data_IF_600479693665
#
_entry.id   IF_600479693665
#
_cell.length_a   1.000
_cell.length_b   1.000
_cell.length_c   1.000
_cell.angle_alpha   90.00
_cell.angle_beta   90.00
_cell.angle_gamma   90.00
#
_symmetry.space_group_name_H-M   'P 1'
#
loop_
_entity.id
_entity.type
_entity.pdbx_description
1 polymer ?
#
# COMPACT_ATOMS: atom_id res chain seq x y z
N UNK A 1 -8.68 5.78 19.13
CA UNK A 1 -9.43 5.54 17.71
C UNK A 1 -9.60 3.81 18.04
N UNK A 2 -10.79 3.34 17.60
CA UNK A 2 -11.47 2.19 17.53
C UNK A 2 -10.93 1.59 16.50
N UNK A 3 -10.32 0.47 16.61
CA UNK A 3 -9.62 -0.36 15.44
C UNK A 3 -9.95 -1.85 15.45
N UNK A 4 -10.87 -2.12 14.32
CA UNK A 4 -10.99 -3.60 14.00
C UNK A 4 -9.56 -4.23 13.35
N UNK A 5 -9.29 -5.88 13.66
CA UNK A 5 -8.37 -6.73 12.69
C UNK A 5 -8.91 -7.27 12.09
N UNK A 6 -8.86 -7.37 10.95
CA UNK A 6 -9.70 -8.69 9.56
C UNK A 6 -8.36 -8.97 9.07
N UNK A 7 -8.59 -10.46 8.67
CA UNK A 7 -8.17 -11.05 7.53
C UNK A 7 -8.57 -11.78 5.93
N UNK A 8 -8.58 -10.53 5.18
CA UNK A 8 -9.58 -10.46 4.09
C UNK A 8 -8.48 -11.45 3.08
N UNK A 9 -7.50 -11.57 3.27
CA UNK A 9 -6.66 -12.22 1.92
C UNK A 9 -6.31 -13.80 2.86
N UNK A 10 -4.67 -13.98 3.05
CA UNK A 10 -4.13 -15.06 3.26
C UNK A 10 -4.23 -15.26 4.79
N UNK A 11 -4.38 -16.45 5.31
CA UNK A 11 -3.95 -16.27 6.85
C UNK A 11 -2.56 -16.17 6.98
N UNK A 12 -2.99 -15.80 8.69
CA UNK A 12 -1.20 -15.42 9.67
C UNK A 12 -1.70 -16.40 11.04
N UNK A 13 -0.35 -16.55 11.41
CA UNK A 13 -0.30 -16.88 12.82
C UNK A 13 -1.12 -15.93 13.63
N UNK A 14 -1.80 -16.96 14.38
CA UNK A 14 -2.51 -15.72 15.67
C UNK A 14 -2.15 -15.25 16.53
N UNK A 15 -0.66 -15.84 16.97
CA UNK A 15 0.14 -14.85 17.71
C UNK A 15 0.41 -13.30 17.13
N UNK A 16 0.25 -13.14 16.14
CA UNK A 16 0.80 -11.89 15.17
C UNK A 16 -0.76 -10.94 15.09
N UNK A 17 -1.54 -11.60 15.12
CA UNK A 17 -2.90 -10.90 15.94
C UNK A 17 -2.69 -10.27 16.72
N UNK A 18 -2.55 -11.31 17.80
CA UNK A 18 -2.42 -10.76 19.34
C UNK A 18 -1.65 -10.02 19.38
N UNK A 19 -0.32 -10.16 19.35
CA UNK A 19 0.44 -9.25 19.64
C UNK A 19 0.28 -7.98 18.64
N UNK A 20 -0.27 -7.44 17.94
CA UNK A 20 -0.45 -6.35 17.01
C UNK A 20 -1.73 -5.39 17.78
N UNK A 21 -2.33 -6.49 18.47
CA UNK A 21 -3.69 -5.69 18.94
C UNK A 21 -2.93 -5.54 20.68
N UNK A 22 -2.29 -6.13 21.04
CA UNK A 22 -1.41 -5.65 22.31
C UNK A 22 -0.17 -4.46 22.31
N UNK A 23 0.19 -4.36 21.17
CA UNK A 23 0.84 -3.07 21.01
C UNK A 23 0.08 -1.84 20.49
N UNK A 24 -0.97 -2.29 19.82
CA UNK A 24 -2.00 -1.35 19.56
C UNK A 24 -2.94 -0.56 20.80
N UNK A 25 -3.06 -1.36 21.71
CA UNK A 25 -3.71 -1.11 22.89
C UNK A 25 -2.76 -0.62 23.64
N UNK A 26 -1.42 -0.81 24.00
CA UNK A 26 -0.30 -0.17 24.51
C UNK A 26 -0.12 1.65 24.32
N UNK A 27 -0.47 1.50 22.50
CA UNK A 27 -0.40 3.38 21.97
C UNK A 27 -2.01 3.67 22.14
N UNK A 28 -2.71 3.47 23.17
CA UNK A 28 -4.17 3.66 23.64
C UNK A 28 -5.16 3.71 22.87
N UNK A 29 -5.38 2.43 21.95
CA UNK A 29 -6.45 2.56 20.88
C UNK A 29 -7.22 1.49 21.38
N UNK A 30 -8.33 0.79 21.06
CA UNK A 30 -9.51 -0.03 21.37
C UNK A 30 -9.28 -0.88 20.14
N UNK A 31 -9.08 -1.93 20.94
CA UNK A 31 -8.44 -3.24 19.45
C UNK A 31 -9.71 -4.14 19.49
N UNK A 32 -10.59 -4.93 18.64
CA UNK A 32 -11.35 -5.71 18.21
C UNK A 32 -10.81 -6.59 16.91
N UNK A 33 -11.02 -8.21 16.90
CA UNK A 33 -10.56 -8.45 16.17
C UNK A 33 -11.66 -9.37 15.55
N UNK A 34 -11.88 -9.47 14.34
CA UNK A 34 -12.72 -9.99 13.41
C UNK A 34 -12.91 -11.27 13.57
N UNK A 35 -14.77 -11.83 13.31
CA UNK A 35 -15.12 -13.07 13.41
C UNK A 35 -14.03 -14.47 13.20
N UNK A 36 -13.76 -14.10 12.32
CA UNK A 36 -12.87 -14.88 11.27
C UNK A 36 -11.41 -14.64 10.84
N UNK A 37 -10.78 -13.36 11.91
CA UNK A 37 -9.57 -12.70 11.40
C UNK A 37 -8.32 -13.75 11.62
N UNK A 38 -8.59 -15.02 12.71
CA UNK A 38 -7.73 -16.18 12.92
C UNK A 38 -8.43 -17.44 12.32
N UNK A 39 -8.64 -17.33 11.55
CA UNK A 39 -8.95 -18.95 10.70
C UNK A 39 -8.19 -19.25 9.96
N UNK A 40 -8.73 -20.20 9.04
CA UNK A 40 -7.90 -20.93 7.80
C UNK A 40 -8.79 -21.64 6.90
N UNK A 41 -8.38 -21.54 6.16
CA UNK A 41 -9.12 -22.40 4.65
C UNK A 41 -8.06 -22.21 3.87
N UNK A 42 -7.11 -23.67 3.30
CA UNK A 42 -6.39 -23.91 2.98
C UNK A 42 -5.19 -22.51 3.00
N UNK A 43 -4.76 -21.87 1.99
CA UNK A 43 -3.91 -20.47 2.89
C UNK A 43 -4.59 -19.22 2.82
N UNK A 44 -5.92 -19.41 2.80
CA UNK A 44 -6.92 -18.05 2.81
C UNK A 44 -7.30 -17.96 4.29
N UNK A 45 -7.23 -16.94 4.86
CA UNK A 45 -7.75 -16.73 6.48
C UNK A 45 -9.30 -17.31 6.64
N UNK A 46 -10.43 -17.69 5.49
CA UNK A 46 -11.12 -18.31 5.54
C UNK A 46 -11.81 -18.55 4.68
N UNK A 47 -13.30 -18.53 4.23
CA UNK A 47 -13.98 -19.02 3.17
C UNK A 47 -14.02 -17.59 2.15
N UNK A 48 -14.64 -17.36 1.27
CA UNK A 48 -14.89 -15.97 0.68
C UNK A 48 -15.61 -15.25 1.42
N UNK A 49 -16.86 -15.96 1.62
CA UNK A 49 -17.65 -15.57 2.59
C UNK A 49 -17.64 -15.19 3.67
N UNK A 50 -16.91 -15.84 4.72
CA UNK A 50 -16.35 -15.20 5.65
C UNK A 50 -15.33 -14.21 5.69
N UNK A 51 -14.46 -14.42 4.98
CA UNK A 51 -13.70 -12.84 4.54
C UNK A 51 -14.10 -11.32 4.54
N UNK A 52 -15.57 -11.89 3.63
CA UNK A 52 -15.92 -10.62 2.90
C UNK A 52 -17.09 -10.16 3.73
N UNK A 53 -18.03 -11.02 5.08
CA UNK A 53 -18.45 -11.19 5.83
C UNK A 53 -17.65 -9.89 7.11
N UNK A 54 -16.53 -10.63 7.53
CA UNK A 54 -15.80 -9.53 8.74
C UNK A 54 -15.35 -8.41 7.81
N UNK A 55 -15.09 -8.45 6.28
CA UNK A 55 -14.92 -6.94 6.01
C UNK A 55 -16.55 -5.62 6.20
N UNK A 56 -17.09 -6.89 5.72
CA UNK A 56 -18.53 -5.75 5.74
C UNK A 56 -18.82 -5.42 7.26
N UNK A 57 -18.86 -6.20 7.62
CA UNK A 57 -19.11 -5.94 9.34
C UNK A 57 -18.28 -4.83 10.02
N UNK A 58 -17.02 -4.95 9.60
CA UNK A 58 -15.86 -3.86 9.78
C UNK A 58 -16.82 -2.79 9.42
N UNK A 59 -16.63 -2.38 7.95
CA UNK A 59 -17.18 -1.29 7.20
C UNK A 59 -18.45 -0.70 7.76
N UNK A 60 -19.78 -1.62 8.40
CA UNK A 60 -20.98 -1.24 9.04
C UNK A 60 -20.53 -0.57 10.34
N UNK A 61 -19.65 -1.49 11.09
CA UNK A 61 -20.17 -0.73 12.76
C UNK A 61 -19.46 0.45 12.84
N UNK A 62 -20.44 1.24 13.47
CA UNK A 62 -20.28 2.56 13.58
C UNK A 62 -19.11 3.09 14.12
N UNK A 63 -18.69 2.40 15.43
CA UNK A 63 -17.73 2.57 16.83
C UNK A 63 -16.57 2.27 15.86
N UNK A 64 -16.43 1.65 15.07
CA UNK A 64 -15.03 1.18 13.87
C UNK A 64 -14.33 2.76 13.72
N UNK A 65 -13.17 3.28 13.85
CA UNK A 65 -12.71 4.38 13.29
C UNK A 65 -11.48 3.67 12.29
N UNK A 66 -11.14 2.33 12.52
CA UNK A 66 -10.03 1.86 11.46
C UNK A 66 -10.31 0.66 11.26
N UNK A 67 -9.97 -0.15 10.19
CA UNK A 67 -9.74 -1.15 9.77
C UNK A 67 -8.10 -1.77 9.50
N UNK A 68 -7.33 -2.58 10.35
CA UNK A 68 -6.43 -2.97 10.04
C UNK A 68 -6.63 -4.64 9.34
N UNK A 69 -6.35 -4.77 8.32
CA UNK A 69 -5.87 -5.67 7.14
C UNK A 69 -4.57 -6.37 8.40
N UNK A 70 -4.50 -7.86 8.46
CA UNK A 70 -3.65 -8.74 9.31
C UNK A 70 -2.76 -8.95 8.43
N UNK A 71 -2.60 -9.36 7.31
CA UNK A 71 -2.15 -9.96 6.20
C UNK A 71 -2.63 -9.75 4.36
N UNK A 72 -1.78 -9.18 3.75
CA UNK A 72 -1.60 -9.45 2.44
C UNK A 72 -1.59 -10.83 1.98
N UNK A 73 -0.96 -11.53 1.01
CA UNK A 73 -1.26 -12.59 0.15
C UNK A 73 -1.69 -12.87 -1.24
N UNK A 74 -2.59 -13.29 -0.89
CA UNK A 74 -3.59 -13.36 -1.75
C UNK A 74 -5.33 -14.17 -1.77
N UNK A 75 -6.10 -13.32 -2.59
CA UNK A 75 -7.75 -13.74 -2.50
C UNK A 75 -8.61 -12.59 -2.32
N UNK A 76 -8.22 -11.04 -2.11
CA UNK A 76 -8.87 -10.10 -2.15
C UNK A 76 -9.74 -9.87 -3.46
N UNK A 77 -8.89 -9.87 -4.55
CA UNK A 77 -9.80 -9.81 -6.03
C UNK A 77 -11.22 -10.73 -6.02
N UNK A 78 -11.46 -11.87 -4.92
CA UNK A 78 -12.14 -12.83 -5.21
C UNK A 78 -13.37 -12.26 -4.54
N UNK A 79 -13.32 -11.20 -3.93
CA UNK A 79 -14.62 -10.68 -2.95
C UNK A 79 -14.51 -9.20 -3.40
N UNK A 80 -13.60 -8.42 -3.32
CA UNK A 80 -13.50 -7.10 -3.39
C UNK A 80 -14.90 -6.16 -4.05
N UNK A 81 -15.10 -6.81 -5.46
CA UNK A 81 -16.04 -5.95 -5.71
C UNK A 81 -17.23 -6.35 -4.97
N UNK A 82 -17.85 -7.22 -3.90
CA UNK A 82 -19.24 -7.59 -3.12
C UNK A 82 -19.03 -6.74 -1.89
N UNK A 83 -17.87 -5.85 -1.79
CA UNK A 83 -17.59 -5.15 -0.21
C UNK A 83 -18.50 -3.90 -0.36
N UNK A 84 -19.15 -3.94 0.75
CA UNK A 84 -20.07 -3.02 1.11
C UNK A 84 -19.32 -1.91 2.09
N UNK A 85 -18.66 -0.83 0.87
CA UNK A 85 -17.79 0.15 1.27
C UNK A 85 -18.53 1.01 2.04
N UNK A 86 -18.67 1.51 3.36
CA UNK A 86 -18.43 2.54 4.05
C UNK A 86 -17.70 3.79 4.57
N UNK A 87 -17.87 5.10 4.29
CA UNK A 87 -16.91 5.95 4.17
C UNK A 87 -16.00 6.44 5.69
N UNK A 88 -15.74 7.37 6.02
CA UNK A 88 -15.02 7.40 7.25
C UNK A 88 -14.63 6.71 8.08
N UNK A 89 -14.20 5.89 7.54
CA UNK A 89 -13.16 4.82 8.44
C UNK A 89 -11.24 4.63 7.64
N UNK A 90 -10.70 4.65 8.26
CA UNK A 90 -9.19 4.69 8.04
C UNK A 90 -8.87 3.03 7.25
N UNK A 91 -8.75 2.21 6.52
CA UNK A 91 -8.28 1.10 5.82
C UNK A 91 -6.40 1.43 5.72
N UNK A 92 -6.10 0.18 6.50
CA UNK A 92 -4.60 0.16 6.91
C UNK A 92 -4.26 -1.75 6.37
N UNK A 93 -3.00 -1.67 5.41
CA UNK A 93 -2.47 -3.27 5.02
C UNK A 93 -1.64 -2.02 3.77
N UNK A 94 -1.05 -3.44 2.83
CA UNK A 94 -0.26 -3.30 1.78
C UNK A 94 0.09 -4.70 0.67
N UNK A 95 0.47 -5.19 0.11
CA UNK A 95 0.43 -6.33 -0.71
C UNK A 95 -0.89 -6.12 -1.48
N UNK A 96 -1.63 -7.28 -1.02
CA UNK A 96 -2.79 -7.85 -1.97
C UNK A 96 -4.32 -6.46 -1.21
N UNK A 97 -3.83 -6.06 -0.33
CA UNK A 97 -4.89 -5.13 0.07
C UNK A 97 -4.73 -4.03 -0.92
N UNK A 98 -4.03 -3.47 -1.78
CA UNK A 98 -3.46 -2.78 -3.00
C UNK A 98 -5.65 -2.67 -3.56
N UNK A 99 -5.94 -3.74 -3.40
CA UNK A 99 -7.69 -3.67 -4.07
C UNK A 99 -8.39 -3.08 -3.09
N UNK A 100 -8.17 -3.46 -2.42
CA UNK A 100 -8.69 -2.24 -1.22
C UNK A 100 -8.99 -0.77 -1.35
N UNK A 101 -7.70 -0.28 -1.52
CA UNK A 101 -6.97 0.69 -1.80
C UNK A 101 -7.66 1.22 -2.96
N UNK A 102 -7.75 0.45 -4.25
CA UNK A 102 -8.57 0.40 -5.37
C UNK A 102 -9.65 1.19 -5.14
N UNK A 103 -10.75 0.05 -4.60
CA UNK A 103 -11.77 0.48 -3.97
C UNK A 103 -12.11 1.84 -3.11
N UNK A 104 -11.15 2.32 -2.17
CA UNK A 104 -11.05 3.87 -1.19
C UNK A 104 -10.65 4.51 -2.49
N UNK A 105 -9.64 4.46 -3.32
CA UNK A 105 -9.84 5.60 -4.47
C UNK A 105 -11.15 5.66 -4.62
N UNK A 106 -11.73 4.75 -5.84
CA UNK A 106 -12.84 4.85 -6.49
C UNK A 106 -14.20 5.79 -5.27
N UNK A 107 -14.12 5.61 -3.87
CA UNK A 107 -15.07 6.44 -3.26
C UNK A 107 -14.27 7.82 -2.55
N UNK A 108 -13.47 8.35 -2.98
CA UNK A 108 -12.49 9.41 -2.97
C UNK A 108 -11.76 8.96 -1.60
N UNK A 109 -11.66 8.15 -0.61
CA UNK A 109 -11.28 7.96 0.67
C UNK A 109 -10.22 7.66 0.54
N UNK A 110 -9.40 8.29 1.92
CA UNK A 110 -7.89 7.96 1.67
C UNK A 110 -7.80 6.72 2.51
N UNK A 111 -6.95 6.22 2.40
CA UNK A 111 -6.33 5.09 3.16
C UNK A 111 -4.86 4.45 3.03
N UNK A 112 -3.90 4.02 4.02
CA UNK A 112 -2.55 3.83 5.08
C UNK A 112 -2.13 2.68 4.12
N UNK A 113 -1.29 2.62 2.97
CA UNK A 113 -0.42 1.39 3.02
C UNK A 113 0.62 1.71 3.90
N UNK A 114 0.96 0.38 5.08
CA UNK A 114 1.45 0.14 5.85
C UNK A 114 2.00 -0.81 6.52
N UNK A 115 3.00 -1.41 7.04
CA UNK A 115 2.71 -2.28 7.86
C UNK A 115 1.86 -2.83 8.69
N UNK A 116 1.62 -4.33 8.75
CA UNK A 116 0.52 -4.97 9.22
C UNK A 116 0.56 -6.08 10.52
N UNK A 117 0.19 -6.57 10.67
CA UNK A 117 -0.20 -7.45 11.91
C UNK A 117 1.73 -8.12 12.54
N UNK A 118 2.01 -8.76 11.83
CA UNK A 118 3.47 -9.63 11.89
C UNK A 118 4.24 -8.18 11.77
N UNK A 119 4.12 -7.30 11.34
CA UNK A 119 5.52 -6.45 11.47
C UNK A 119 4.87 -5.49 13.04
N UNK A 120 4.01 -5.14 13.13
CA UNK A 120 3.50 -4.59 14.47
C UNK A 120 3.59 -5.05 15.91
N UNK A 121 3.76 -7.28 15.43
CA UNK A 121 3.94 -7.73 16.44
C UNK A 121 5.82 -8.02 16.90
N UNK A 122 6.23 -7.21 15.94
CA UNK A 122 7.45 -8.12 15.97
C UNK A 122 8.70 -7.04 15.52
N UNK A 123 8.63 -6.01 14.63
CA UNK A 123 9.01 -4.69 15.10
C UNK A 123 9.74 -4.05 16.27
N UNK A 124 10.81 -3.71 16.69
CA UNK A 124 11.69 -2.89 17.71
C UNK A 124 10.22 -1.74 17.62
N UNK A 125 10.03 -1.45 18.74
CA UNK A 125 9.01 -0.08 18.38
C UNK A 125 9.21 1.06 18.60
N UNK A 126 10.79 1.44 18.55
CA UNK A 126 11.51 2.65 18.11
C UNK A 126 12.15 2.81 16.61
N UNK A 127 11.45 1.76 16.03
CA UNK A 127 12.17 1.60 14.35
C UNK A 127 10.84 2.90 13.85
N UNK A 128 11.25 3.25 12.71
CA UNK A 128 11.23 4.01 12.02
C UNK A 128 9.64 4.03 11.77
N UNK A 129 9.31 2.89 10.99
CA UNK A 129 7.80 2.16 10.50
C UNK A 129 6.38 2.34 11.67
N UNK A 130 7.54 2.20 12.68
CA UNK A 130 6.65 1.84 14.04
C UNK A 130 6.34 3.15 14.31
N UNK A 131 7.20 4.28 14.69
CA UNK A 131 6.97 5.13 15.31
C UNK A 131 6.17 6.47 14.43
N UNK A 132 6.35 6.19 12.60
CA UNK A 132 5.86 6.80 11.99
C UNK A 132 3.73 6.50 12.02
N UNK A 133 3.75 4.82 12.34
CA UNK A 133 2.60 4.58 11.89
C UNK A 133 1.87 5.05 13.74
N UNK A 134 2.23 4.87 14.88
CA UNK A 134 2.13 5.60 16.11
C UNK A 134 1.47 7.17 15.45
N UNK A 135 3.00 7.65 15.31
CA UNK A 135 1.89 9.31 14.89
C UNK A 135 1.25 9.36 14.12
N UNK A 136 0.92 8.85 12.90
CA UNK A 136 -0.43 8.86 11.92
C UNK A 136 -1.31 8.12 12.60
N UNK A 137 -1.73 7.31 13.43
CA UNK A 137 -2.91 6.89 13.79
C UNK A 137 -3.64 7.44 15.57
N UNK A 138 -2.27 8.90 15.66
CA UNK A 138 -2.58 9.84 17.04
C UNK A 138 -2.50 11.28 16.21
N UNK A 139 -2.83 10.91 14.74
CA UNK A 139 -3.44 12.45 13.97
C UNK A 139 -2.11 13.24 13.64
N UNK A 140 -1.01 12.27 13.63
CA UNK A 140 -0.48 13.25 12.84
C UNK A 140 -0.06 13.12 11.28
N UNK A 141 0.83 14.39 10.90
CA UNK A 141 0.95 14.12 9.44
C UNK A 141 2.23 13.18 9.32
N UNK A 142 2.30 12.80 7.90
CA UNK A 142 3.51 12.60 7.49
C UNK A 142 4.28 13.31 6.81
N UNK A 143 5.99 13.28 7.31
CA UNK A 143 7.15 14.24 6.48
C UNK A 143 8.05 13.05 6.34
N UNK A 144 8.35 13.02 5.25
CA UNK A 144 10.02 12.07 4.92
C UNK A 144 11.09 12.95 4.66
N UNK A 145 12.55 12.96 5.10
CA UNK A 145 13.62 13.66 4.41
C UNK A 145 14.28 12.58 4.55
N UNK A 146 14.98 11.98 3.15
CA UNK A 146 15.40 11.15 2.98
C UNK A 146 16.78 11.68 2.02
N UNK A 147 18.06 10.64 2.20
CA UNK A 147 18.77 10.82 1.23
C UNK A 147 18.15 10.45 0.26
N UNK A 148 18.70 11.59 -1.16
CA UNK A 148 18.09 10.94 -2.51
C UNK A 148 18.70 10.36 -3.36
N UNK A 149 18.18 9.34 -3.53
CA UNK A 149 18.76 7.93 -4.44
C UNK A 149 19.25 8.53 -5.89
N UNK A 150 20.86 8.70 -6.40
CA UNK A 150 21.34 9.04 -7.31
C UNK A 150 20.40 8.38 -8.86
N UNK A 151 19.58 7.67 -8.80
CA UNK A 151 18.35 7.63 -9.81
C UNK A 151 17.17 7.78 -9.78
N UNK A 152 17.11 8.69 -9.00
CA UNK A 152 15.92 9.46 -8.87
C UNK A 152 15.72 11.10 -10.05
N UNK A 153 15.33 11.46 -10.38
CA UNK A 153 15.30 13.04 -11.13
C UNK A 153 14.07 13.81 -10.32
N UNK A 154 15.43 14.49 -9.92
CA UNK A 154 15.03 15.93 -9.34
C UNK A 154 13.92 17.04 -9.99
N UNK A 155 13.15 17.37 -8.83
CA UNK A 155 11.73 18.20 -9.34
C UNK A 155 11.12 18.22 -8.25
N UNK A 156 9.61 18.85 -8.23
CA UNK A 156 9.13 19.27 -7.25
C UNK A 156 7.41 18.64 -8.23
N UNK A 157 6.67 18.15 -7.34
CA UNK A 157 5.23 17.44 -7.60
C UNK A 157 4.12 17.69 -6.66
N UNK A 158 2.90 18.10 -6.77
CA UNK A 158 2.18 17.62 -5.84
C UNK A 158 0.51 17.02 -6.68
N UNK A 159 0.32 16.29 -6.12
CA UNK A 159 -0.90 15.61 -6.52
C UNK A 159 -1.93 14.46 -5.54
N UNK A 160 -2.41 13.30 -5.73
CA UNK A 160 -3.19 12.36 -5.32
C UNK A 160 -2.40 11.39 -5.62
N UNK A 161 -1.76 11.09 -4.21
CA UNK A 161 -0.63 9.84 -4.29
C UNK A 161 -1.97 8.68 -4.38
N UNK A 162 -1.36 7.81 -5.36
CA UNK A 162 -1.78 6.35 -5.37
C UNK A 162 -1.04 5.16 -5.88
N UNK A 163 -1.88 4.03 -6.14
CA UNK A 163 -0.76 3.03 -6.50
C UNK A 163 -1.00 1.65 -5.51
N UNK A 164 0.45 1.31 -4.96
CA UNK A 164 0.68 0.20 -4.46
C UNK A 164 1.21 -1.08 -4.77
N UNK A 165 0.98 -2.18 -4.54
CA UNK A 165 1.86 -3.40 -5.24
C UNK A 165 1.49 -3.11 -7.13
N UNK A 166 2.49 -3.55 -7.44
CA UNK A 166 2.25 -3.26 -8.97
C UNK A 166 1.47 -4.39 -9.75
N UNK A 167 1.69 -5.55 -9.16
CA UNK A 167 0.42 -6.67 -9.69
C UNK A 167 -0.75 -6.64 -9.27
N UNK A 168 -1.18 -6.38 -8.21
CA UNK A 168 -2.39 -6.15 -7.60
C UNK A 168 -2.89 -4.93 -8.72
N UNK A 169 -2.32 -3.77 -8.49
CA UNK A 169 -2.85 -2.25 -8.96
C UNK A 169 -2.53 -2.58 -10.72
N UNK A 170 -2.22 -3.43 -11.67
CA UNK A 170 -2.20 -3.19 -12.95
C UNK A 170 -2.73 -4.57 -13.47
N UNK A 171 -3.24 -5.30 -12.14
CA UNK A 171 -4.44 -6.40 -12.66
C UNK A 171 -6.06 -5.86 -12.53
N UNK A 172 -6.14 -4.84 -11.73
CA UNK A 172 -7.04 -4.20 -11.95
C UNK A 172 -7.41 -3.18 -12.74
N UNK A 173 -6.68 -2.37 -14.00
CA UNK A 173 -6.79 -1.95 -15.18
C UNK A 173 -7.82 -2.53 -15.76
N UNK A 174 -8.95 -1.84 -16.02
CA UNK A 174 -9.95 -2.00 -17.25
C UNK A 174 -11.01 -2.61 -16.23
N UNK A 175 -11.13 -2.79 -15.07
CA UNK A 175 -12.08 -3.48 -14.03
C UNK A 175 -12.86 -2.22 -13.71
N UNK A 176 -13.69 -2.34 -13.18
CA UNK A 176 -14.55 -1.13 -11.94
C UNK A 176 -13.76 -0.81 -11.12
N UNK A 177 -12.63 -1.20 -11.09
CA UNK A 177 -11.14 -0.70 -9.31
C UNK A 177 -10.81 -0.01 -10.39
N UNK A 178 -10.80 0.13 -11.53
CA UNK A 178 -9.66 0.75 -12.18
C UNK A 178 -9.23 2.63 -11.51
N UNK A 179 -8.37 2.92 -10.98
CA UNK A 179 -8.38 4.12 -10.30
C UNK A 179 -8.10 5.23 -11.08
N UNK A 180 -8.86 6.43 -11.01
CA UNK A 180 -8.92 7.77 -11.62
C UNK A 180 -7.40 8.12 -11.80
N UNK A 181 -7.01 8.56 -13.42
CA UNK A 181 -6.00 8.94 -13.92
C UNK A 181 -5.51 10.54 -13.76
N UNK A 182 -6.18 11.19 -13.02
CA UNK A 182 -5.74 12.66 -12.86
C UNK A 182 -5.42 13.34 -11.88
N UNK A 183 -4.12 14.00 -12.02
CA UNK A 183 -3.12 14.72 -10.80
C UNK A 183 -2.55 13.21 -9.93
N UNK A 184 -2.48 12.24 -10.41
CA UNK A 184 -1.58 11.18 -9.41
C UNK A 184 0.13 11.92 -9.71
N UNK A 185 0.15 10.82 -8.14
CA UNK A 185 1.45 10.63 -7.89
C UNK A 185 1.35 9.40 -7.90
N UNK A 186 1.98 8.15 -9.06
CA UNK A 186 2.16 7.24 -8.58
C UNK A 186 3.03 6.67 -7.93
N UNK A 187 2.91 5.53 -6.81
CA UNK A 187 3.63 4.92 -6.10
C UNK A 187 3.30 2.92 -6.60
N UNK A 188 4.42 2.59 -6.79
CA UNK A 188 4.67 1.11 -7.00
C UNK A 188 5.40 0.37 -6.67
N UNK A 189 5.58 -0.85 -6.13
CA UNK A 189 6.32 -1.84 -5.51
C UNK A 189 6.06 -3.25 -5.53
N UNK A 190 6.64 -4.08 -5.63
CA UNK A 190 6.47 -5.55 -5.89
C UNK A 190 7.32 -6.35 -5.25
N UNK A 191 6.74 -7.96 -4.98
CA UNK A 191 7.80 -9.23 -4.29
C UNK A 191 7.71 -10.10 -5.41
N UNK A 192 8.70 -10.92 -5.50
CA UNK A 192 8.97 -12.20 -6.07
C UNK A 192 8.39 -12.15 -7.27
N UNK A 193 8.13 -10.97 -8.34
CA UNK A 193 7.34 -10.70 -9.45
C UNK A 193 8.77 -11.08 -10.74
N UNK A 194 8.35 -11.78 -11.96
CA UNK A 194 9.64 -12.50 -12.87
C UNK A 194 9.54 -10.78 -13.75
N UNK A 195 10.83 -10.90 -14.16
CA UNK A 195 11.72 -9.60 -14.44
C UNK A 195 10.66 -9.21 -15.74
N UNK A 196 9.96 -10.06 -16.92
CA UNK A 196 9.38 -9.49 -17.72
C UNK A 196 8.05 -9.25 -17.19
N UNK A 197 7.45 -10.61 -16.08
CA UNK A 197 6.07 -9.54 -15.29
C UNK A 197 5.88 -8.26 -15.49
N UNK A 198 7.29 -8.15 -14.46
CA UNK A 198 6.97 -6.04 -14.08
C UNK A 198 7.04 -5.52 -15.47
N UNK A 199 8.18 -5.85 -16.36
CA UNK A 199 7.86 -5.02 -17.57
C UNK A 199 6.63 -4.64 -18.50
N UNK A 200 5.49 -6.51 -18.64
CA UNK A 200 4.59 -6.45 -19.27
C UNK A 200 3.64 -5.34 -18.25
N UNK A 201 3.24 -5.66 -16.76
CA UNK A 201 2.45 -4.80 -16.09
C UNK A 201 3.02 -3.07 -16.29
N UNK A 202 4.03 -2.59 -15.94
CA UNK A 202 4.56 -0.97 -16.76
C UNK A 202 3.95 -1.03 -18.02
N UNK A 203 4.42 -1.82 -19.06
CA UNK A 203 3.79 -1.39 -20.77
C UNK A 203 2.09 -1.31 -20.78
N UNK A 204 1.88 -2.03 -19.56
CA UNK A 204 0.26 -2.15 -19.26
C UNK A 204 -0.11 -1.00 -19.42
N UNK A 205 0.39 -0.42 -18.07
CA UNK A 205 0.17 1.12 -17.38
C UNK A 205 0.49 2.08 -18.37
N UNK A 206 1.77 1.79 -19.25
CA UNK A 206 1.82 2.83 -20.31
C UNK A 206 0.38 3.31 -20.99
N UNK A 207 0.26 1.85 -22.02
CA UNK A 207 -0.56 1.83 -22.97
C UNK A 207 -1.80 2.51 -22.40
N UNK A 208 -2.30 2.08 -21.19
CA UNK A 208 -3.36 2.76 -21.10
C UNK A 208 -3.72 3.86 -20.56
N UNK A 209 -2.24 5.03 -20.91
CA UNK A 209 -2.04 6.33 -21.08
C UNK A 209 -2.08 6.99 -19.13
N UNK A 210 -2.29 5.63 -17.88
CA UNK A 210 -1.99 6.47 -16.92
C UNK A 210 -0.55 6.95 -16.40
N UNK A 211 0.47 6.49 -16.97
CA UNK A 211 1.83 6.97 -16.82
C UNK A 211 1.88 8.38 -17.12
N UNK A 212 1.35 8.68 -18.63
CA UNK A 212 1.21 9.71 -19.23
C UNK A 212 0.55 11.35 -18.45
N UNK A 213 -0.42 10.69 -17.48
CA UNK A 213 -1.38 11.11 -16.81
C UNK A 213 -0.92 11.84 -15.26
N UNK A 214 0.34 11.27 -15.04
CA UNK A 214 1.00 11.35 -13.47
C UNK A 214 2.04 12.80 -13.61
N UNK A 215 1.90 12.91 -12.10
CA UNK A 215 2.35 14.33 -11.38
C UNK A 215 3.86 13.74 -11.34
N UNK A 216 4.08 12.91 -10.67
CA UNK A 216 5.38 12.14 -10.18
C UNK A 216 5.03 10.63 -10.44
N UNK A 217 6.66 10.34 -9.91
CA UNK A 217 6.50 8.55 -9.62
C UNK A 217 7.51 8.54 -8.60
N UNK A 218 6.95 7.42 -7.89
CA UNK A 218 7.38 6.87 -6.62
C UNK A 218 7.16 5.06 -6.71
N UNK A 219 8.80 5.08 -7.17
CA UNK A 219 9.20 3.49 -7.31
C UNK A 219 9.90 3.44 -5.90
N UNK A 220 9.22 2.26 -5.16
CA UNK A 220 9.62 1.72 -3.81
C UNK A 220 10.35 0.78 -4.08
N UNK A 221 10.30 -0.46 -2.98
CA UNK A 221 11.24 -1.75 -3.16
C UNK A 221 10.37 -2.95 -4.09
N UNK A 222 11.12 -3.99 -5.02
CA UNK A 222 10.99 -4.22 -5.51
C UNK A 222 11.45 -5.61 -4.92
N UNK A 223 11.25 -6.54 -4.23
CA UNK A 223 11.69 -7.26 -3.16
C UNK A 223 11.62 -8.46 -3.86
N UNK A 224 12.78 -9.36 -4.00
CA UNK A 224 12.93 -10.33 -4.30
C UNK A 224 12.43 -10.75 -5.64
N UNK A 225 12.57 -9.79 -6.68
CA UNK A 225 12.54 -9.39 -7.92
C UNK A 225 13.68 -9.87 -8.80
N UNK A 226 13.98 -11.32 -9.54
CA UNK A 226 15.25 -11.02 -9.79
C UNK A 226 15.36 -10.77 -11.45
N UNK A 227 16.81 -10.13 -11.67
CA UNK A 227 17.16 -10.33 -13.04
C UNK A 227 16.87 -11.32 -13.93
N UNK A 228 16.22 -11.36 -15.36
CA UNK A 228 16.06 -12.71 -16.00
C UNK A 228 17.31 -12.42 -17.56
N UNK A 229 18.30 -13.14 -17.06
CA UNK A 229 19.51 -13.25 -18.18
C UNK A 229 19.45 -13.13 -19.82
N UNK A 230 17.77 -13.31 -20.04
CA UNK A 230 17.27 -13.23 -21.19
C UNK A 230 17.30 -12.24 -21.39
N UNK A 231 16.70 -10.95 -21.10
CA UNK A 231 16.33 -9.88 -21.17
C UNK A 231 17.71 -9.25 -21.13
N UNK A 232 17.97 -8.16 -22.43
CA UNK A 232 18.96 -6.89 -22.28
C UNK A 232 19.23 -6.27 -21.46
N UNK A 233 18.30 -5.94 -20.14
CA UNK A 233 18.61 -5.08 -19.33
C UNK A 233 18.38 -5.38 -18.23
N UNK A 234 18.77 -5.21 -16.84
CA UNK A 234 18.52 -4.93 -15.41
C UNK A 234 16.68 -4.93 -15.27
N UNK A 235 16.20 -5.63 -14.33
CA UNK A 235 15.01 -4.99 -14.09
C UNK A 235 15.07 -3.63 -13.26
N UNK A 236 16.06 -3.10 -12.49
CA UNK A 236 16.08 -1.61 -12.47
C UNK A 236 16.21 -1.14 -13.89
N UNK A 237 17.01 -1.43 -14.97
CA UNK A 237 16.88 -0.47 -16.16
C UNK A 237 15.66 -0.02 -16.58
N UNK A 238 14.61 -1.44 -16.55
CA UNK A 238 13.53 -1.88 -17.23
C UNK A 238 12.29 -0.74 -17.08
N UNK A 239 12.57 -0.47 -15.44
CA UNK A 239 11.84 -0.03 -14.73
C UNK A 239 11.74 1.36 -15.00
N UNK A 240 13.15 1.74 -14.73
CA UNK A 240 13.74 3.68 -15.03
C UNK A 240 13.46 3.75 -16.60
N UNK A 241 13.85 2.85 -18.01
CA UNK A 241 13.76 3.08 -18.94
C UNK A 241 12.61 3.75 -19.19
N UNK A 242 11.18 2.68 -19.04
CA UNK A 242 9.76 3.10 -18.54
C UNK A 242 9.09 4.38 -18.37
N UNK A 243 9.88 4.66 -16.83
CA UNK A 243 9.26 5.84 -16.24
C UNK A 243 10.11 6.88 -16.99
N UNK A 244 11.10 7.38 -17.36
CA UNK A 244 11.97 8.07 -17.70
C UNK A 244 11.71 8.20 -19.15
N UNK A 245 10.82 7.97 -19.97
CA UNK A 245 9.97 8.28 -21.26
C UNK A 245 9.25 9.96 -20.75
N UNK A 246 8.63 9.89 -19.51
CA UNK A 246 8.17 11.46 -18.79
C UNK A 246 9.05 11.67 -18.34
N UNK A 247 8.94 13.19 -18.49
CA UNK A 247 9.56 14.71 -17.79
C UNK A 247 9.25 15.18 -16.45
N UNK A 248 8.91 14.24 -15.80
CA UNK A 248 8.10 14.41 -14.74
C UNK A 248 8.81 13.83 -13.60
N UNK A 249 9.08 14.56 -12.15
CA UNK A 249 10.06 13.70 -10.73
C UNK A 249 9.84 12.66 -10.72
N UNK A 250 10.66 11.70 -10.74
CA UNK A 250 10.62 10.48 -10.16
C UNK A 250 11.82 10.26 -8.76
N UNK A 251 10.93 9.49 -7.62
CA UNK A 251 11.72 9.22 -6.55
C UNK A 251 11.85 7.69 -6.86
N UNK A 252 12.87 7.55 -6.50
CA UNK A 252 13.26 6.02 -6.91
C UNK A 252 13.72 4.99 -5.42
N UNK A 253 13.84 4.12 -5.08
CA UNK A 253 14.30 3.21 -4.09
C UNK A 253 13.42 4.11 -2.36
N UNK A 254 12.42 4.54 -2.50
CA UNK A 254 11.31 4.85 -1.85
C UNK A 254 11.46 3.24 -0.57
N UNK A 255 11.72 3.66 0.31
CA UNK A 255 11.55 2.53 1.51
C UNK A 255 10.03 2.33 2.03
N UNK A 256 9.65 1.73 1.05
CA UNK A 256 8.14 1.15 1.43
C UNK A 256 7.55 -0.21 0.14
N UNK A 257 6.95 -0.80 0.82
CA UNK A 257 7.05 -2.38 -0.04
C UNK A 257 7.40 -3.75 0.87
N UNK A 258 7.71 -4.97 0.36
CA UNK A 258 7.83 -6.02 1.03
C UNK A 258 9.27 -6.03 1.95
N UNK A 259 9.26 -5.03 2.63
CA UNK A 259 10.71 -5.00 3.55
C UNK A 259 10.39 -4.51 5.01
N UNK A 260 11.02 -4.69 5.65
CA UNK A 260 10.80 -4.76 6.97
C UNK A 260 10.87 -3.21 7.76
N UNK A 261 11.69 -2.31 7.03
CA UNK A 261 11.61 -1.00 6.64
C UNK A 261 10.69 -0.35 5.69
N UNK A 262 9.44 -0.30 6.17
CA UNK A 262 8.25 0.06 5.10
C UNK A 262 7.47 1.22 5.76
N UNK A 263 7.82 2.35 5.69
CA UNK A 263 7.41 3.84 5.88
C UNK A 263 5.49 3.41 5.32
N UNK A 264 4.72 4.29 5.45
CA UNK A 264 3.61 4.40 5.64
C UNK A 264 3.24 5.83 4.93
N UNK A 265 2.50 5.29 3.61
CA UNK A 265 1.84 6.41 2.81
C UNK A 265 0.61 6.33 2.71
N UNK A 266 -0.38 7.55 2.82
CA UNK A 266 -2.00 8.17 2.82
C UNK A 266 -1.53 7.98 1.15
N UNK A 267 -2.34 6.83 0.89
CA UNK A 267 -2.97 6.88 -0.35
C UNK A 267 -4.14 7.60 -0.51
N UNK A 268 -4.89 7.73 -2.15
CA UNK A 268 -5.99 8.59 -2.18
C UNK A 268 -5.80 9.93 -1.48
N UNK A 269 -4.56 10.08 -1.18
CA UNK A 269 -4.33 11.52 -0.37
C UNK A 269 -3.66 12.68 -0.87
N UNK A 270 -3.54 13.82 -0.90
CA UNK A 270 -2.99 14.82 -1.23
C UNK A 270 -1.34 14.43 -0.71
N UNK A 271 -0.28 14.29 -1.70
CA UNK A 271 1.17 14.27 -1.60
C UNK A 271 1.77 15.70 -2.08
N UNK A 272 2.99 16.14 -1.71
CA UNK A 272 3.74 17.30 -2.16
C UNK A 272 5.32 16.84 -1.78
N UNK A 273 6.13 16.67 -2.98
CA UNK A 273 7.32 15.59 -3.02
C UNK A 273 8.13 16.87 -3.59
N UNK A 274 9.52 16.92 -3.31
CA UNK A 274 10.41 17.95 -3.60
C UNK A 274 11.40 16.85 -3.18
N UNK A 275 12.45 16.50 -4.94
CA UNK A 275 13.50 15.77 -4.97
C UNK A 275 14.98 16.83 -5.32
N UNK A 276 15.33 16.76 -4.22
CA UNK A 276 16.40 17.79 -4.94
C UNK A 276 17.48 16.90 -4.73
N UNK A 277 19.20 17.40 -4.96
CA UNK A 277 20.30 16.91 -5.16
C UNK A 277 21.03 15.60 -3.98
N UNK A 278 20.89 15.82 -2.68
CA UNK A 278 20.94 14.95 -1.67
C UNK A 278 19.62 14.52 -0.74
N UNK A 279 18.67 15.23 -0.61
CA UNK A 279 17.38 15.13 -0.15
C UNK A 279 16.34 15.19 -0.63
N UNK A 280 15.14 14.46 -0.25
CA UNK A 280 13.82 14.08 -0.75
C UNK A 280 13.17 14.70 0.06
N UNK A 281 11.88 14.96 -0.02
CA UNK A 281 11.66 15.55 1.11
C UNK A 281 9.77 14.87 0.62
N UNK A 282 8.82 14.20 1.17
CA UNK A 282 7.51 13.94 1.13
C UNK A 282 6.44 14.06 2.32
N UNK A 283 5.90 14.92 1.85
CA UNK A 283 4.83 15.76 3.23
C UNK A 283 3.46 15.03 2.27
N UNK A 284 2.37 14.70 3.26
CA UNK A 284 1.03 14.31 3.47
C UNK A 284 0.49 15.10 4.52
N UNK A 285 -0.45 16.11 4.82
CA UNK A 285 -1.03 16.88 5.43
C UNK A 285 -2.16 16.25 5.86
N UNK A 286 -2.51 15.41 6.91
CA UNK A 286 -3.99 14.62 6.93
C UNK A 286 -4.75 15.65 7.78
N UNK A 287 -5.06 16.59 7.76
CA UNK A 287 -6.24 17.21 8.93
C UNK A 287 -6.82 17.89 7.59
#
# INVERSE_FOLDING_TARGET
MNIRIVSPSATIDPKYIDGAKQVLESWGHQVSIAAHAKGRYGGAAGTKEERLQDLNDAFAAPEVDAILCSRGGYGLAQIVDKVQFRQGKLLLGFSDITCLHCLCANHNTPSLHSIMAKHIATLPEDSEPMTALKAILNGGNIRYCLPTDPRSRQGKAKGILRGGNLAVFGGLQGTPLEVKKQDTVLFIEDVTEPHYRVDRMLQNLRMSGLLASCKAFIVGQFTDCEDDPRLSCTLEENILGVLREYDIPLLYNFPAGHVDYNLPLMLNHEAEIEIGEQHTILTQILK
#
